data_IF_013338012363
#
_entry.id   IF_013338012363
#
_cell.length_a   1.000
_cell.length_b   1.000
_cell.length_c   1.000
_cell.angle_alpha   90.00
_cell.angle_beta   90.00
_cell.angle_gamma   90.00
#
_symmetry.space_group_name_H-M   'P 1'
#
loop_
_entity.id
_entity.type
_entity.pdbx_description
1 polymer ?
#
# COMPACT_ATOMS: atom_id res chain seq x y z
N UNK A 1 -4.15 29.61 17.15
CA UNK A 1 -6.01 28.73 16.26
C UNK A 1 -5.63 29.34 15.02
N UNK A 2 -5.62 27.96 14.41
CA UNK A 2 -5.59 27.86 12.77
C UNK A 2 -5.47 28.84 11.82
N UNK A 3 -4.63 28.40 11.07
CA UNK A 3 -4.18 29.01 9.78
C UNK A 3 -4.87 27.98 8.59
N UNK A 4 -5.89 27.32 9.17
CA UNK A 4 -6.11 26.02 7.83
C UNK A 4 -7.63 26.37 7.08
N UNK A 5 -8.19 27.63 7.52
CA UNK A 5 -9.57 27.92 6.40
C UNK A 5 -8.68 28.78 5.11
N UNK A 6 -7.77 29.27 5.19
CA UNK A 6 -7.68 30.13 4.25
C UNK A 6 -7.18 29.90 2.91
N UNK A 7 -6.00 28.79 2.80
CA UNK A 7 -5.45 29.07 1.73
C UNK A 7 -5.49 27.64 0.84
N UNK A 8 -6.57 26.74 1.10
CA UNK A 8 -6.68 25.82 -0.18
C UNK A 8 -5.63 25.01 -0.46
N UNK A 9 -4.13 24.69 0.46
CA UNK A 9 -2.86 24.32 -0.33
C UNK A 9 -2.21 23.55 0.42
N UNK A 10 -1.92 22.17 0.76
CA UNK A 10 -1.45 21.54 1.48
C UNK A 10 -0.14 21.19 0.72
N UNK A 11 0.53 22.35 1.72
CA UNK A 11 2.21 22.20 2.46
C UNK A 11 2.12 20.98 2.69
N UNK A 12 2.73 19.80 1.89
CA UNK A 12 3.28 18.67 2.67
C UNK A 12 4.70 18.80 3.51
N UNK A 13 4.53 19.50 4.95
CA UNK A 13 5.94 20.03 5.69
C UNK A 13 5.57 19.45 7.00
N UNK A 14 4.56 18.44 7.28
CA UNK A 14 4.49 17.92 8.53
C UNK A 14 3.68 16.08 8.84
N UNK A 15 4.47 15.79 9.78
CA UNK A 15 4.87 14.07 10.01
C UNK A 15 3.35 13.43 9.66
N UNK A 16 2.46 14.50 9.34
CA UNK A 16 0.89 13.56 9.11
C UNK A 16 1.02 12.61 7.95
N UNK A 17 0.79 11.48 7.95
CA UNK A 17 -0.33 10.73 6.33
C UNK A 17 -1.17 11.69 5.74
N UNK A 18 -1.14 11.91 4.29
CA UNK A 18 -2.01 12.15 3.62
C UNK A 18 -3.38 10.87 3.75
N UNK A 19 -3.13 9.92 4.13
CA UNK A 19 -4.34 9.11 4.28
C UNK A 19 -5.02 9.38 5.80
N UNK A 20 -4.41 10.03 6.78
CA UNK A 20 -4.68 10.59 8.19
C UNK A 20 -6.01 12.14 7.45
N UNK A 21 -5.47 13.12 7.00
CA UNK A 21 -5.78 13.54 6.26
C UNK A 21 -6.62 13.16 5.40
N UNK A 22 -6.96 12.82 4.59
CA UNK A 22 -8.03 11.92 4.21
C UNK A 22 -9.54 11.89 5.35
N UNK A 23 -8.73 10.57 6.15
CA UNK A 23 -9.80 9.71 6.97
C UNK A 23 -10.60 11.29 7.67
N UNK A 24 -9.37 12.06 8.06
CA UNK A 24 -10.08 13.06 9.13
C UNK A 24 -10.91 14.18 8.61
N UNK A 25 -10.33 14.45 6.81
CA UNK A 25 -11.53 15.14 6.09
C UNK A 25 -12.96 14.76 5.99
N UNK A 26 -13.16 13.50 5.37
CA UNK A 26 -14.07 12.56 5.41
C UNK A 26 -14.93 12.91 6.47
N UNK A 27 -14.86 12.05 7.72
CA UNK A 27 -15.18 12.11 9.24
C UNK A 27 -15.60 13.54 9.52
N UNK A 28 -14.95 14.75 9.47
CA UNK A 28 -15.77 15.92 9.77
C UNK A 28 -16.56 16.25 8.15
N UNK A 29 -17.30 15.59 7.20
CA UNK A 29 -18.03 16.18 5.93
C UNK A 29 -16.90 17.06 5.10
N UNK A 30 -16.07 17.72 5.24
CA UNK A 30 -14.78 18.30 4.33
C UNK A 30 -14.53 17.27 2.93
N UNK A 31 -16.30 17.68 2.33
CA UNK A 31 -15.64 16.25 1.03
C UNK A 31 -14.62 17.10 -0.25
N UNK A 32 -14.67 18.04 -0.41
CA UNK A 32 -14.24 19.08 -1.33
C UNK A 32 -12.21 18.52 -1.01
N UNK A 33 -12.06 18.88 0.58
CA UNK A 33 -10.57 18.41 0.83
C UNK A 33 -10.10 16.67 0.56
N UNK A 34 -11.51 16.04 0.58
CA UNK A 34 -11.05 14.70 0.90
C UNK A 34 -10.96 14.14 -0.86
N UNK A 35 -11.78 14.52 -1.61
CA UNK A 35 -11.47 14.92 -3.05
C UNK A 35 -10.47 14.76 -3.82
N UNK A 36 -9.37 15.90 -2.68
CA UNK A 36 -8.11 16.77 -3.72
C UNK A 36 -6.27 15.84 -2.93
N UNK A 37 -7.34 15.38 -1.92
CA UNK A 37 -6.30 13.97 -1.12
C UNK A 37 -5.98 12.85 -1.09
N UNK A 38 -7.76 12.42 -2.14
CA UNK A 38 -7.81 11.03 -2.74
C UNK A 38 -7.00 11.32 -4.42
N UNK A 39 -7.51 12.49 -5.08
CA UNK A 39 -6.32 12.74 -6.25
C UNK A 39 -5.06 12.37 -5.71
N UNK A 40 -4.38 12.93 -4.62
CA UNK A 40 -2.99 12.89 -4.37
C UNK A 40 -2.46 11.45 -4.36
N UNK A 41 -3.24 10.81 -3.37
CA UNK A 41 -2.85 9.59 -3.11
C UNK A 41 -3.18 8.45 -4.28
N UNK A 42 -3.87 9.35 -5.26
CA UNK A 42 -4.36 7.94 -6.55
C UNK A 42 -2.99 8.33 -7.37
N UNK A 43 -2.44 9.37 -7.33
CA UNK A 43 -1.18 10.45 -8.05
C UNK A 43 0.08 8.79 -8.30
N UNK A 44 0.49 8.43 -7.30
CA UNK A 44 2.03 8.43 -6.88
C UNK A 44 1.98 7.47 -5.87
N UNK A 45 2.97 6.00 -5.44
CA UNK A 45 3.11 4.96 -4.34
C UNK A 45 3.54 5.88 -3.54
N UNK A 46 4.96 6.83 -3.72
CA UNK A 46 5.16 8.06 -2.54
C UNK A 46 4.28 9.08 -1.82
N UNK A 47 3.18 8.65 -2.28
CA UNK A 47 1.95 9.87 -1.60
C UNK A 47 1.64 9.21 -0.18
N UNK A 48 1.55 7.51 -0.10
CA UNK A 48 1.63 6.76 0.81
C UNK A 48 3.01 6.33 1.77
N UNK A 49 2.42 5.97 3.04
CA UNK A 49 3.61 5.55 4.21
C UNK A 49 3.16 4.26 4.13
N UNK A 50 3.56 3.38 3.34
CA UNK A 50 3.11 1.74 3.58
C UNK A 50 4.22 1.41 4.84
N UNK A 51 3.81 -0.13 5.21
CA UNK A 51 2.47 -0.23 5.51
C UNK A 51 1.44 -0.11 6.06
N UNK A 52 1.85 1.40 6.89
CA UNK A 52 0.91 2.16 7.66
C UNK A 52 -0.44 2.28 6.87
N UNK A 53 -0.21 2.97 6.13
CA UNK A 53 -1.74 3.58 5.69
C UNK A 53 -2.67 2.44 4.73
N UNK A 54 -1.88 1.21 4.31
CA UNK A 54 -2.92 0.28 3.99
C UNK A 54 -3.21 -0.82 5.04
N UNK A 55 -2.84 -0.56 6.36
CA UNK A 55 -3.46 -0.99 7.83
C UNK A 55 -4.83 -0.27 7.74
N UNK A 56 -4.36 0.66 7.91
CA UNK A 56 -5.65 1.85 8.27
C UNK A 56 -6.64 1.47 7.05
N UNK A 57 -6.09 1.81 6.21
CA UNK A 57 -7.08 1.69 4.94
C UNK A 57 -8.13 0.39 5.31
N UNK A 58 -7.61 -0.99 5.43
CA UNK A 58 -8.15 -2.16 5.47
C UNK A 58 -8.93 -2.02 6.46
N UNK A 59 -8.55 -1.35 7.66
CA UNK A 59 -9.34 -0.88 8.67
C UNK A 59 -10.77 -0.75 8.80
N UNK A 60 -10.74 0.39 7.76
CA UNK A 60 -12.05 1.42 7.10
C UNK A 60 -12.53 0.49 6.09
N UNK A 61 -13.20 -0.25 5.96
CA UNK A 61 -13.82 -0.89 4.89
C UNK A 61 -15.17 -0.56 4.15
N UNK A 62 -14.39 1.12 3.73
CA UNK A 62 -15.36 2.03 3.23
C UNK A 62 -15.11 2.87 2.12
N UNK A 63 -13.48 2.76 1.35
CA UNK A 63 -12.63 3.08 0.59
C UNK A 63 -12.47 2.19 -0.53
N UNK A 64 -12.87 1.13 -0.82
CA UNK A 64 -12.81 0.16 -2.34
C UNK A 64 -12.14 0.49 -3.33
N UNK A 65 -12.28 1.47 -4.15
CA UNK A 65 -11.16 2.25 -5.17
C UNK A 65 -10.00 2.52 -4.53
N UNK A 66 -9.80 3.28 -3.35
CA UNK A 66 -8.55 3.43 -2.56
C UNK A 66 -7.97 1.85 -2.32
N UNK A 67 -8.74 1.01 -2.47
CA UNK A 67 -7.97 -0.58 -1.70
C UNK A 67 -7.62 -1.17 -2.98
N UNK A 68 -8.35 -1.06 -3.76
CA UNK A 68 -7.97 -1.64 -5.22
C UNK A 68 -6.01 -1.06 -6.11
N UNK A 69 -6.21 0.59 -5.29
CA UNK A 69 -5.36 0.76 -6.13
C UNK A 69 -4.10 0.82 -5.21
N UNK A 70 -3.86 0.64 -3.90
CA UNK A 70 -2.99 0.73 -2.71
C UNK A 70 -2.41 -1.11 -3.18
N UNK A 71 -3.35 -1.76 -3.05
CA UNK A 71 -3.17 -3.72 -3.75
C UNK A 71 -2.28 -3.52 -5.07
N UNK A 72 -2.52 -2.38 -5.60
CA UNK A 72 -1.96 -2.70 -7.32
C UNK A 72 -0.43 -2.06 -6.85
N UNK A 73 -0.48 -0.84 -6.14
CA UNK A 73 1.12 -0.47 -5.39
C UNK A 73 1.84 -1.61 -5.16
N UNK A 74 1.82 -2.44 -3.84
CA UNK A 74 2.06 -3.51 -3.38
C UNK A 74 2.41 -4.44 -4.45
N UNK A 75 1.63 -4.85 -5.64
CA UNK A 75 2.03 -5.66 -6.37
C UNK A 75 3.04 -5.55 -7.43
N UNK A 76 2.97 -4.03 -7.64
CA UNK A 76 4.09 -3.46 -8.51
C UNK A 76 5.44 -3.23 -7.71
N UNK A 77 5.31 -2.80 -6.45
CA UNK A 77 6.68 -2.80 -5.65
C UNK A 77 7.25 -4.30 -5.46
N UNK A 78 5.98 -5.64 -5.24
CA UNK A 78 7.14 -7.16 -5.29
C UNK A 78 7.36 -7.33 -6.63
N UNK A 79 6.28 -6.77 -7.86
CA UNK A 79 7.48 -6.97 -9.53
C UNK A 79 8.52 -6.44 -9.29
N UNK A 80 8.63 -5.32 -8.91
CA UNK A 80 10.09 -4.78 -8.87
C UNK A 80 11.30 -4.95 -8.00
N UNK A 81 11.05 -6.11 -7.22
CA UNK A 81 11.94 -6.55 -6.26
C UNK A 81 12.37 -7.97 -6.84
N UNK A 82 10.97 -8.76 -7.59
CA UNK A 82 11.35 -9.65 -8.08
C UNK A 82 12.23 -9.66 -9.50
N UNK A 83 12.05 -8.03 -10.27
CA UNK A 83 12.79 -7.64 -11.13
C UNK A 83 14.67 -7.67 -10.89
N UNK A 84 14.57 -7.26 -9.41
CA UNK A 84 16.02 -6.99 -9.07
C UNK A 84 16.39 -7.95 -8.28
N UNK A 85 15.64 -9.15 -8.82
CA UNK A 85 16.61 -10.28 -7.80
C UNK A 85 16.22 -10.56 -6.72
N UNK A 86 15.58 -9.83 -5.72
CA UNK A 86 15.15 -9.59 -4.53
C UNK A 86 14.18 -10.29 -4.35
N UNK A 87 14.16 -11.84 -4.06
CA UNK A 87 13.06 -12.43 -3.68
C UNK A 87 12.38 -12.29 -2.14
N UNK A 88 13.26 -12.52 -1.02
CA UNK A 88 12.94 -12.26 0.09
C UNK A 88 12.58 -11.38 0.17
N UNK A 89 12.59 -10.18 -0.08
CA UNK A 89 11.56 -8.77 -0.15
C UNK A 89 10.42 -8.73 -1.23
N UNK A 90 10.16 -9.66 -1.99
CA UNK A 90 9.19 -9.38 -2.90
C UNK A 90 8.11 -10.29 -1.82
N UNK A 91 8.79 -11.41 -1.55
CA UNK A 91 7.92 -12.15 -0.31
C UNK A 91 7.54 -12.04 0.63
N UNK A 92 8.49 -10.58 1.44
CA UNK A 92 8.09 -9.70 2.67
C UNK A 92 6.52 -9.03 2.29
N UNK A 93 6.55 -8.20 1.19
CA UNK A 93 5.89 -7.87 0.56
C UNK A 93 4.57 -8.28 0.45
N UNK A 94 4.47 -9.59 -0.35
CA UNK A 94 3.28 -10.14 -0.63
C UNK A 94 2.92 -11.36 1.16
N UNK A 95 3.71 -11.20 1.99
CA UNK A 95 3.34 -11.82 3.57
C UNK A 95 2.52 -10.76 4.44
N UNK A 96 2.96 -9.39 3.31
CA UNK A 96 2.64 -8.15 4.85
C UNK A 96 1.09 -8.16 3.92
N UNK A 97 0.95 -7.77 2.58
CA UNK A 97 0.09 -7.85 2.10
C UNK A 97 -1.05 -8.68 2.29
N UNK A 98 -1.05 -9.96 2.69
CA UNK A 98 -2.06 -11.30 2.52
C UNK A 98 -2.43 -11.04 4.15
N UNK A 99 -1.91 -10.58 4.86
CA UNK A 99 -1.78 -10.49 6.18
C UNK A 99 -3.20 -9.73 6.52
N UNK A 100 -3.16 -8.61 5.82
CA UNK A 100 -3.64 -7.48 5.62
C UNK A 100 -5.37 -7.26 5.06
N UNK A 101 -4.84 -7.90 4.05
CA UNK A 101 -6.17 -8.48 3.22
C UNK A 101 -7.42 -9.57 3.82
N UNK A 102 -6.45 -10.60 5.19
CA UNK A 102 -7.26 -11.59 5.58
C UNK A 102 -8.28 -10.76 6.53
N UNK A 103 -8.74 -9.49 6.85
CA UNK A 103 -9.59 -9.23 7.40
C UNK A 103 -11.01 -8.32 6.84
N UNK A 104 -10.70 -8.70 5.29
CA UNK A 104 -11.63 -8.66 3.44
C UNK A 104 -11.64 -9.26 3.16
N UNK A 105 -12.74 -10.24 2.49
CA UNK A 105 -12.94 -11.40 2.13
C UNK A 105 -12.86 -11.39 0.80
N UNK A 106 -13.12 -9.74 -0.52
CA UNK A 106 -12.59 -9.22 -1.17
C UNK A 106 -11.16 -8.95 -1.92
N UNK A 107 -10.43 -8.81 -0.78
CA UNK A 107 -9.70 -8.39 -1.19
C UNK A 107 -8.25 -9.24 -0.71
N UNK A 108 -8.84 -9.98 0.00
CA UNK A 108 -7.61 -11.45 0.04
C UNK A 108 -7.78 -12.30 -1.02
N UNK A 109 -8.91 -12.55 -1.66
CA UNK A 109 -8.94 -12.97 -3.17
C UNK A 109 -8.15 -12.47 -3.81
N UNK A 110 -8.15 -11.01 -4.38
CA UNK A 110 -7.60 -10.39 -5.30
C UNK A 110 -6.36 -11.13 -4.93
N UNK A 111 -5.56 -10.55 -4.09
CA UNK A 111 -4.11 -10.73 -3.31
C UNK A 111 -3.87 -11.96 -3.74
N UNK A 112 -4.46 -13.38 -3.26
CA UNK A 112 -4.29 -14.70 -3.61
C UNK A 112 -4.37 -15.21 -4.70
N UNK A 113 -5.00 -14.07 -5.46
CA UNK A 113 -4.91 -14.64 -7.23
C UNK A 113 -3.79 -14.22 -8.06
N UNK A 114 -2.42 -13.42 -7.29
CA UNK A 114 -1.06 -12.69 -7.76
C UNK A 114 -0.83 -13.79 -8.06
N UNK A 115 -0.54 -13.84 -9.34
CA UNK A 115 0.48 -15.16 -10.19
C UNK A 115 1.61 -14.46 -10.76
N UNK A 116 2.96 -15.03 -10.05
CA UNK A 116 3.90 -14.17 -10.50
C UNK A 116 4.82 -15.14 -10.90
N UNK A 117 4.13 -16.91 -11.68
CA UNK A 117 4.99 -17.38 -12.45
C UNK A 117 5.86 -17.25 -13.50
N UNK A 118 5.03 -15.88 -14.35
CA UNK A 118 5.91 -15.81 -15.66
C UNK A 118 7.08 -15.14 -15.30
N UNK A 119 7.47 -15.03 -14.38
CA UNK A 119 8.72 -14.62 -13.76
C UNK A 119 10.26 -15.54 -13.68
N UNK A 120 10.98 -15.80 -14.50
CA UNK A 120 12.00 -16.66 -14.80
C UNK A 120 12.40 -16.56 -13.97
N UNK A 121 12.79 -17.42 -12.36
CA UNK A 121 13.89 -17.24 -11.28
C UNK A 121 15.26 -17.97 -11.83
N UNK A 122 16.52 -17.67 -11.69
CA UNK A 122 17.48 -18.44 -12.08
C UNK A 122 18.01 -19.80 -10.61
N UNK A 123 19.28 -20.18 -11.11
CA UNK A 123 19.87 -20.36 -9.90
C UNK A 123 20.07 -20.06 -8.90
N UNK A 124 21.08 -18.55 -9.08
CA UNK A 124 21.40 -17.79 -8.14
C UNK A 124 20.07 -17.35 -6.43
N UNK A 125 19.17 -17.16 -7.44
CA UNK A 125 18.00 -16.70 -6.93
C UNK A 125 17.92 -17.87 -6.36
N UNK A 126 17.61 -19.23 -6.23
CA UNK A 126 17.18 -20.18 -5.44
C UNK A 126 17.77 -20.51 -3.93
N UNK A 127 18.83 -19.97 -4.25
CA UNK A 127 19.92 -20.37 -2.98
C UNK A 127 19.40 -18.79 -1.78
N UNK A 128 19.04 -17.87 -1.84
CA UNK A 128 18.57 -16.44 -1.12
C UNK A 128 17.40 -17.11 -0.55
N UNK A 129 16.44 -17.98 -0.80
CA UNK A 129 15.46 -18.69 -0.15
C UNK A 129 16.00 -20.09 0.75
N UNK A 130 17.19 -20.62 -0.38
CA UNK A 130 17.35 -21.81 1.10
C UNK A 130 18.44 -21.49 2.27
N UNK A 131 18.58 -20.50 2.13
CA UNK A 131 18.97 -19.70 3.55
C UNK A 131 18.34 -19.63 4.70
N UNK A 132 17.28 -19.40 4.09
CA UNK A 132 16.05 -19.13 5.34
C UNK A 132 16.01 -20.54 5.47
N UNK A 133 16.09 -21.68 5.34
CA UNK A 133 15.13 -23.04 5.55
C UNK A 133 16.43 -23.06 6.92
N UNK A 134 17.72 -23.33 6.95
CA UNK A 134 18.73 -23.35 7.54
C UNK A 134 18.40 -22.85 8.82
N UNK A 135 18.08 -21.96 9.43
CA UNK A 135 17.63 -21.45 10.42
C UNK A 135 16.31 -21.44 11.50
N UNK A 136 16.00 -22.16 11.39
CA UNK A 136 15.03 -23.06 12.55
C UNK A 136 15.67 -24.30 12.85
#
# INVERSE_FOLDING_TARGET
MNSYIYTGTFSNNNDVSLFDIFIAADEIGLFENSQQVEKCLLGTESAWKFPNDLITLFKYDIFTNLQEIALNFMRNQALRYLKQGKFLKALEVYEETLKYCASSTENHESASKWDFSNYKCGSEELNELSKKEEKY
#
